data_IF_174090438300
#
_entry.id   IF_174090438300
#
_cell.length_a   1.000
_cell.length_b   1.000
_cell.length_c   1.000
_cell.angle_alpha   90.00
_cell.angle_beta   90.00
_cell.angle_gamma   90.00
#
_symmetry.space_group_name_H-M   'P 1'
#
loop_
_entity.id
_entity.type
_entity.pdbx_description
1 polymer ?
#
# COMPACT_ATOMS: atom_id res chain seq x y z
N UNK A 1 2.01 -31.88 -17.77
CA UNK A 1 1.11 -31.98 -16.71
C UNK A 1 2.00 -30.77 -15.37
N UNK A 2 2.70 -30.69 -15.39
CA UNK A 2 3.67 -30.08 -14.41
C UNK A 2 3.50 -28.51 -14.49
N UNK A 3 3.17 -27.64 -15.77
CA UNK A 3 2.95 -26.05 -16.01
C UNK A 3 1.33 -25.67 -15.28
N UNK A 4 0.40 -26.32 -15.07
CA UNK A 4 -0.38 -26.05 -14.11
C UNK A 4 -0.49 -26.02 -12.86
N UNK A 5 0.75 -26.55 -12.23
CA UNK A 5 1.36 -26.48 -10.63
C UNK A 5 2.03 -25.34 -10.50
N UNK A 6 2.54 -24.70 -11.89
CA UNK A 6 3.78 -24.04 -11.29
C UNK A 6 2.83 -21.87 -11.34
N UNK A 7 1.21 -21.84 -11.60
CA UNK A 7 0.32 -20.64 -11.31
C UNK A 7 -0.55 -21.23 -10.20
N UNK A 8 -0.26 -22.19 -9.16
CA UNK A 8 -0.90 -22.39 -8.36
C UNK A 8 -0.91 -20.78 -7.45
N UNK A 9 -2.02 -20.11 -7.19
CA UNK A 9 -1.89 -18.85 -5.76
C UNK A 9 -1.29 -19.23 -4.92
N UNK A 10 -1.32 -20.28 -4.44
CA UNK A 10 -0.61 -20.98 -2.68
C UNK A 10 1.11 -21.88 -3.68
N UNK A 11 1.39 -21.29 -4.65
CA UNK A 11 3.18 -21.69 -4.63
C UNK A 11 3.99 -20.47 -3.77
N UNK A 12 5.18 -21.27 -3.90
CA UNK A 12 6.21 -20.79 -3.45
C UNK A 12 6.74 -19.47 -3.83
N UNK A 13 6.75 -17.58 -3.45
CA UNK A 13 6.96 -16.90 -4.11
C UNK A 13 8.57 -17.45 -4.55
N UNK A 14 9.25 -16.61 -5.80
CA UNK A 14 9.91 -17.00 -6.51
C UNK A 14 10.80 -15.44 -6.46
N UNK A 15 10.05 -14.13 -5.79
CA UNK A 15 11.27 -13.31 -5.78
C UNK A 15 12.03 -13.63 -4.99
N UNK A 16 13.29 -12.73 -5.39
CA UNK A 16 14.74 -13.05 -4.40
C UNK A 16 15.13 -11.65 -3.51
N UNK A 17 14.12 -10.87 -3.24
CA UNK A 17 13.95 -9.56 -2.24
C UNK A 17 14.57 -10.32 -0.78
N UNK A 18 15.65 -10.01 -0.32
CA UNK A 18 15.51 -10.17 1.00
C UNK A 18 15.53 -8.42 1.78
N UNK A 19 16.03 -9.03 3.55
CA UNK A 19 15.74 -7.64 3.94
C UNK A 19 17.19 -6.59 3.25
N UNK A 20 17.11 -5.21 3.21
CA UNK A 20 18.66 -5.07 3.02
C UNK A 20 19.20 -5.21 1.53
N UNK A 21 18.52 -5.76 0.10
CA UNK A 21 18.67 -5.73 -0.92
C UNK A 21 19.03 -4.70 -1.40
N UNK A 22 19.82 -4.20 -2.43
CA UNK A 22 20.39 -3.21 -2.70
C UNK A 22 19.29 -2.99 -3.90
N UNK A 23 18.25 -2.23 -4.06
CA UNK A 23 17.31 -1.23 -4.75
C UNK A 23 17.41 -1.56 -6.12
N UNK A 24 18.41 -1.10 -6.09
CA UNK A 24 18.72 -0.74 -7.65
C UNK A 24 18.91 -2.35 -8.15
N UNK A 25 18.85 -3.09 -7.78
CA UNK A 25 19.11 -4.53 -8.41
C UNK A 25 17.77 -5.06 -8.80
N UNK A 26 16.80 -4.40 -7.79
CA UNK A 26 15.52 -5.15 -7.82
C UNK A 26 14.87 -5.07 -9.38
N UNK A 27 14.37 -6.50 -9.92
CA UNK A 27 14.33 -6.10 -11.89
C UNK A 27 12.72 -5.70 -11.95
N UNK A 28 12.38 -5.55 -11.38
CA UNK A 28 10.97 -5.06 -10.87
C UNK A 28 10.65 -3.38 -11.71
N UNK A 29 9.31 -2.95 -12.68
CA UNK A 29 9.06 -1.55 -12.87
C UNK A 29 8.95 -1.06 -11.26
N UNK A 30 9.68 0.29 -10.76
CA UNK A 30 9.13 0.40 -9.65
C UNK A 30 8.23 1.82 -9.13
N UNK A 31 7.81 2.01 -10.66
CA UNK A 31 6.92 3.15 -10.47
C UNK A 31 7.68 4.45 -10.31
N UNK A 32 7.02 5.67 -10.80
CA UNK A 32 8.05 7.05 -10.64
C UNK A 32 6.62 7.20 -9.36
N UNK A 33 6.74 6.88 -8.17
CA UNK A 33 5.94 7.42 -6.81
C UNK A 33 5.39 9.17 -7.31
N UNK A 34 4.82 9.62 -7.93
CA UNK A 34 4.91 11.14 -8.15
C UNK A 34 4.50 11.64 -6.57
N UNK A 35 5.52 12.54 -6.14
CA UNK A 35 4.97 13.14 -5.19
C UNK A 35 3.69 13.82 -4.78
N UNK A 36 2.76 13.54 -4.28
CA UNK A 36 1.40 14.13 -4.41
C UNK A 36 1.29 15.25 -4.09
N UNK A 37 1.10 15.81 -5.00
CA UNK A 37 0.56 17.35 -5.17
C UNK A 37 -0.81 16.84 -5.37
N UNK A 38 -1.60 17.22 -4.50
CA UNK A 38 -3.20 17.08 -4.55
C UNK A 38 -3.32 18.14 -5.85
N UNK A 39 -4.06 17.50 -6.82
CA UNK A 39 -4.89 18.38 -8.00
C UNK A 39 -5.83 19.03 -7.76
N UNK A 40 -5.85 20.44 -8.13
CA UNK A 40 -7.11 21.07 -8.14
C UNK A 40 -8.63 20.50 -8.83
N UNK A 41 -7.41 20.01 -10.55
CA UNK A 41 -8.56 19.73 -10.64
C UNK A 41 -8.14 17.85 -11.62
N UNK A 42 -8.94 16.81 -11.71
CA UNK A 42 -8.13 15.65 -12.21
C UNK A 42 -8.97 15.53 -13.20
N UNK A 43 -7.84 14.61 -14.10
CA UNK A 43 -8.59 14.11 -15.88
C UNK A 43 -9.70 12.96 -15.57
N UNK A 44 -9.34 12.13 -14.78
CA UNK A 44 -10.61 10.92 -13.87
C UNK A 44 -10.10 10.22 -12.83
N UNK A 45 -10.91 9.64 -12.65
CA UNK A 45 -11.31 9.04 -11.20
C UNK A 45 -10.52 8.14 -10.35
N UNK A 46 -9.46 7.72 -11.42
CA UNK A 46 -7.99 6.64 -10.93
C UNK A 46 -6.85 7.67 -10.38
N UNK A 47 -7.55 9.08 -10.82
CA UNK A 47 -5.88 9.84 -10.44
C UNK A 47 -6.46 10.27 -8.54
N UNK A 48 -7.49 9.72 -7.74
CA UNK A 48 -8.37 9.60 -6.41
C UNK A 48 -7.44 8.87 -6.04
N UNK A 49 -6.84 7.93 -6.25
CA UNK A 49 -6.71 6.75 -5.61
C UNK A 49 -5.36 6.82 -4.98
N UNK A 50 -4.88 6.86 -3.99
CA UNK A 50 -3.39 6.65 -3.04
C UNK A 50 -4.10 7.72 -2.65
N UNK A 51 -2.92 8.52 -1.32
CA UNK A 51 -2.73 9.78 -0.64
C UNK A 51 -4.21 9.91 0.37
N UNK A 52 -4.21 8.91 0.45
CA UNK A 52 -5.41 8.37 1.48
C UNK A 52 -4.72 8.77 3.44
N UNK A 53 -5.53 9.42 3.74
CA UNK A 53 -4.84 10.08 4.81
C UNK A 53 -4.70 9.16 6.03
N UNK A 54 -3.60 9.59 6.82
CA UNK A 54 -2.89 8.92 7.82
C UNK A 54 -3.43 10.01 9.53
N UNK A 55 -4.65 8.92 9.74
CA UNK A 55 -5.69 9.63 11.37
C UNK A 55 -5.09 9.39 12.48
N UNK A 56 -5.27 10.10 13.57
CA UNK A 56 -5.01 9.70 15.02
C UNK A 56 -5.94 8.61 15.47
N UNK A 57 -5.93 8.28 16.47
CA UNK A 57 -7.11 7.36 16.64
C UNK A 57 -6.93 7.52 18.44
N UNK A 58 -7.85 9.22 18.73
CA UNK A 58 -7.70 9.20 19.97
C UNK A 58 -8.53 8.74 21.09
N UNK A 59 -9.97 7.74 20.79
CA UNK A 59 -10.48 7.36 22.05
C UNK A 59 -10.21 6.32 22.04
N UNK A 60 -10.40 5.15 21.65
CA UNK A 60 -9.76 4.03 21.46
C UNK A 60 -9.34 3.76 22.03
N UNK A 61 -7.86 4.31 21.89
CA UNK A 61 -6.28 4.18 21.84
C UNK A 61 -6.26 4.03 23.36
N UNK A 62 -6.94 5.24 23.66
CA UNK A 62 -6.69 5.69 25.15
C UNK A 62 -7.51 5.18 26.31
N UNK A 63 -8.68 4.34 25.48
CA UNK A 63 -9.79 3.51 26.49
C UNK A 63 -9.08 2.29 26.49
N UNK A 64 -8.16 1.67 25.82
CA UNK A 64 -7.83 0.14 25.96
C UNK A 64 -6.11 0.17 26.38
N UNK A 65 -5.62 1.32 27.52
CA UNK A 65 -4.69 1.91 27.77
C UNK A 65 -3.25 2.12 27.10
N UNK A 66 -3.32 1.74 25.68
CA UNK A 66 -2.56 2.33 24.53
C UNK A 66 -1.75 3.66 24.70
N UNK A 67 0.02 3.45 25.26
CA UNK A 67 0.58 4.21 25.17
C UNK A 67 1.08 5.08 24.60
N UNK A 68 1.24 4.46 22.99
CA UNK A 68 1.69 5.06 21.93
C UNK A 68 0.87 5.67 21.00
N UNK A 69 1.67 5.87 20.11
CA UNK A 69 0.58 6.74 19.33
C UNK A 69 -0.14 5.64 17.75
N UNK A 70 -1.54 5.49 18.02
CA UNK A 70 -2.09 4.41 17.17
C UNK A 70 -2.45 5.52 15.85
N UNK A 71 -2.18 5.23 14.98
CA UNK A 71 -2.49 5.54 13.27
C UNK A 71 -3.23 4.51 12.58
N UNK A 72 -4.71 5.50 11.65
CA UNK A 72 -4.80 4.73 11.08
C UNK A 72 -4.86 5.05 9.51
N UNK A 73 -4.23 4.44 8.65
CA UNK A 73 -4.19 4.60 7.47
C UNK A 73 -5.52 4.25 6.41
N UNK A 74 -6.37 5.32 6.53
CA UNK A 74 -7.83 5.14 5.97
C UNK A 74 -7.93 5.23 4.30
N UNK A 75 -7.75 3.89 4.11
CA UNK A 75 -7.29 3.61 2.69
C UNK A 75 -9.10 3.21 2.21
N UNK A 76 -10.15 3.08 3.13
CA UNK A 76 -11.73 3.25 2.55
C UNK A 76 -12.19 4.72 1.66
N UNK A 77 -10.93 5.56 1.78
CA UNK A 77 -10.85 6.97 0.72
C UNK A 77 -10.67 6.67 -0.33
N UNK A 78 -10.02 6.03 -1.28
CA UNK A 78 -9.83 5.86 -2.25
C UNK A 78 -11.05 5.70 -3.18
N UNK A 79 -10.87 6.10 -4.19
CA UNK A 79 -12.34 6.41 -5.06
C UNK A 79 -13.17 4.98 -5.04
N UNK A 80 -12.83 3.70 -4.76
CA UNK A 80 -13.36 2.26 -4.83
C UNK A 80 -13.86 1.93 -3.69
N UNK A 81 -13.54 3.06 -2.51
CA UNK A 81 -14.14 2.55 -1.03
C UNK A 81 -12.79 1.87 -0.53
N UNK A 82 -12.15 0.82 -1.30
CA UNK A 82 -11.34 -0.16 -0.79
C UNK A 82 -9.63 -0.05 -0.81
N UNK A 83 -8.87 -0.68 0.37
CA UNK A 83 -7.42 -1.00 -0.83
C UNK A 83 -7.49 -1.99 -1.60
#
# INVERSE_FOLDING_TARGET
>A
MESFLANRPDAESRCTFTLNSDRSKCPHNLGIRQKSLRQKIYNNVLELIGDTPLVRVNRVAKDAGVKCNVLAKCEYFNAGGSV
#
